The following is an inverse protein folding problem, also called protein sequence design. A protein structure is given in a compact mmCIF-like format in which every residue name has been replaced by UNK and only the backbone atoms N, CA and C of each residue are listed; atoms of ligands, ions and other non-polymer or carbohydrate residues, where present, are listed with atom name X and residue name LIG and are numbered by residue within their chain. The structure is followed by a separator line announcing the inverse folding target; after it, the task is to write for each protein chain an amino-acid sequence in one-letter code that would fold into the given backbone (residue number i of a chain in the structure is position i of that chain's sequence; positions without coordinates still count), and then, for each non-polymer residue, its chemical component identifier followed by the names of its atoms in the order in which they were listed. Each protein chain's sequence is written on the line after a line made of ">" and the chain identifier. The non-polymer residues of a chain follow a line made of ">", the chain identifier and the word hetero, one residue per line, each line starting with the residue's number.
data_IF_430005752200
#
_entry.id   IF_430005752200
#
_cell.length_a   1.000
_cell.length_b   1.000
_cell.length_c   1.000
_cell.angle_alpha   90.00
_cell.angle_beta   90.00
_cell.angle_gamma   90.00
#
_symmetry.space_group_name_H-M   'P 1'
#
loop_
_entity.id
_entity.type
_entity.pdbx_description
1 polymer ?
#
# COMPACT_ATOMS: atom_id res chain seq x y z
N UNK A 1 11.19 -0.08 10.07
CA UNK A 1 11.25 1.02 10.35
C UNK A 1 12.81 1.84 10.02
N UNK A 2 12.77 3.19 9.56
CA UNK A 2 13.62 3.72 8.91
C UNK A 2 14.07 3.71 7.62
N UNK A 3 13.96 3.29 6.68
CA UNK A 3 13.90 3.70 5.08
C UNK A 3 13.71 4.83 5.10
N UNK A 4 15.19 5.62 4.49
CA UNK A 4 14.94 6.84 3.79
C UNK A 4 15.56 6.86 2.78
N UNK A 5 14.74 7.59 1.56
CA UNK A 5 14.53 7.82 0.22
C UNK A 5 15.84 8.65 -0.30
N UNK A 6 16.68 8.28 -1.03
CA UNK A 6 17.91 8.29 -2.21
C UNK A 6 17.96 8.86 -3.22
N UNK A 7 16.70 8.38 -4.00
CA UNK A 7 16.33 9.17 -5.13
C UNK A 7 14.92 9.27 -5.35
N UNK A 8 14.53 9.75 -6.27
CA UNK A 8 13.48 10.43 -6.99
C UNK A 8 13.12 9.50 -8.34
N UNK A 9 11.53 9.28 -8.81
CA UNK A 9 11.42 9.04 -10.02
C UNK A 9 10.63 10.17 -11.06
N UNK A 10 10.55 9.82 -12.34
CA UNK A 10 9.46 9.90 -13.38
C UNK A 10 8.93 8.70 -13.70
N UNK A 11 7.87 9.00 -14.83
CA UNK A 11 6.83 7.64 -14.75
C UNK A 11 7.07 6.40 -14.53
N UNK A 12 6.13 5.43 -15.24
CA UNK A 12 6.13 4.07 -14.72
C UNK A 12 6.31 2.87 -15.76
N UNK A 13 6.55 1.75 -15.05
CA UNK A 13 6.36 0.63 -15.94
C UNK A 13 7.82 1.06 -17.60
N UNK A 14 7.82 1.03 -18.25
CA UNK A 14 8.93 1.31 -19.82
C UNK A 14 9.10 2.87 -19.69
N UNK A 15 7.83 3.45 -18.78
CA UNK A 15 8.70 4.96 -19.17
C UNK A 15 9.46 5.39 -17.51
N UNK A 16 9.62 4.50 -16.53
CA UNK A 16 10.35 4.69 -15.43
C UNK A 16 12.11 5.46 -15.63
N UNK A 17 12.12 6.38 -14.75
CA UNK A 17 13.34 7.00 -15.07
C UNK A 17 13.99 7.56 -13.76
N UNK A 18 14.86 7.42 -13.77
CA UNK A 18 15.63 8.24 -12.15
C UNK A 18 15.67 9.55 -12.51
N UNK A 19 15.27 10.09 -11.52
CA UNK A 19 15.46 11.37 -10.88
C UNK A 19 16.50 11.73 -9.82
N UNK A 20 17.23 13.21 -9.73
CA UNK A 20 18.55 13.09 -8.53
C UNK A 20 16.96 13.80 -7.29
N UNK A 21 17.10 12.74 -6.21
CA UNK A 21 16.45 13.11 -4.68
C UNK A 21 16.75 14.79 -4.00
N UNK A 22 16.07 15.80 -4.45
CA UNK A 22 16.09 17.13 -4.10
C UNK A 22 15.53 17.10 -2.65
N UNK A 23 15.49 16.89 -2.03
CA UNK A 23 14.47 17.12 -0.35
C UNK A 23 14.54 18.30 0.31
N UNK A 24 13.17 18.72 -0.30
CA UNK A 24 12.91 19.93 0.22
C UNK A 24 12.93 20.60 1.99
N UNK A 25 12.67 19.10 2.69
CA UNK A 25 12.81 18.67 4.17
C UNK A 25 13.20 17.89 4.54
N UNK A 26 14.22 17.71 5.62
CA UNK A 26 14.82 16.85 5.99
C UNK A 26 13.75 15.46 6.40
N UNK A 27 14.13 14.50 6.61
CA UNK A 27 13.17 13.56 7.26
C UNK A 27 13.61 13.30 8.49
N UNK A 28 12.39 13.39 9.14
CA UNK A 28 12.39 13.58 10.79
C UNK A 28 13.06 12.17 11.49
N UNK A 29 13.61 12.35 12.71
CA UNK A 29 14.38 11.10 12.99
C UNK A 29 13.54 11.07 14.84
N UNK A 30 13.26 9.37 14.93
CA UNK A 30 13.36 9.48 16.37
C UNK A 30 14.55 8.98 17.38
N UNK A 31 14.09 9.13 18.56
CA UNK A 31 15.10 8.95 19.66
C UNK A 31 16.98 7.99 19.35
N UNK A 32 16.38 7.01 18.60
CA UNK A 32 17.24 6.26 17.96
C UNK A 32 18.65 6.64 16.35
N UNK A 33 17.86 7.76 16.09
CA UNK A 33 18.21 8.13 14.64
C UNK A 33 17.89 7.03 13.56
N UNK A 34 16.69 6.68 13.75
CA UNK A 34 15.87 6.28 12.56
C UNK A 34 14.78 7.03 11.92
N UNK A 35 14.86 7.02 10.70
CA UNK A 35 13.70 8.03 9.90
C UNK A 35 12.53 7.45 10.30
N UNK A 36 11.66 8.81 10.64
CA UNK A 36 10.11 8.14 11.00
C UNK A 36 9.68 8.02 9.91
N UNK A 37 9.32 7.09 9.29
CA UNK A 37 9.00 6.05 7.66
C UNK A 37 8.69 4.98 8.43
N UNK A 38 7.66 4.08 7.65
CA UNK A 38 7.51 2.89 8.25
C UNK A 38 6.95 2.22 6.97
N UNK A 39 7.57 1.03 6.23
CA UNK A 39 6.95 0.48 4.97
C UNK A 39 6.75 -0.97 5.54
N UNK A 40 5.12 -1.66 5.06
CA UNK A 40 5.04 -2.83 5.19
C UNK A 40 4.31 -3.48 3.86
N UNK A 41 5.19 -4.19 3.59
CA UNK A 41 5.55 -5.14 2.06
C UNK A 41 4.34 -6.60 2.77
N UNK A 42 3.37 -6.54 1.83
CA UNK A 42 2.45 -7.55 1.76
C UNK A 42 2.03 -8.01 0.43
N UNK A 43 1.87 -8.97 -0.20
CA UNK A 43 1.78 -9.60 -1.26
C UNK A 43 0.03 -9.72 -1.31
N UNK A 44 -0.20 -9.34 -2.88
CA UNK A 44 -1.78 -9.99 -3.43
C UNK A 44 -1.94 -11.20 -4.04
N UNK A 45 -3.23 -12.04 -4.15
CA UNK A 45 -3.68 -13.13 -5.31
C UNK A 45 -3.10 -12.78 -6.48
N UNK A 46 -2.58 -13.35 -7.48
CA UNK A 46 -2.53 -13.32 -8.55
C UNK A 46 -3.41 -14.08 -9.55
N UNK A 47 -4.32 -13.08 -9.79
CA UNK A 47 -5.96 -13.40 -10.73
C UNK A 47 -5.72 -13.48 -12.16
N UNK A 48 -4.44 -13.00 -12.64
CA UNK A 48 -4.08 -12.91 -14.10
C UNK A 48 -4.09 -13.61 -14.88
N UNK A 49 -3.99 -15.00 -14.77
CA UNK A 49 -4.13 -16.57 -15.17
C UNK A 49 -5.52 -17.37 -14.84
N UNK A 50 -6.45 -16.11 -14.12
CA UNK A 50 -8.28 -17.02 -13.53
C UNK A 50 -9.18 -16.29 -14.44
N UNK A 51 -10.58 -16.75 -13.88
CA UNK A 51 -11.70 -16.51 -14.48
C UNK A 51 -11.59 -15.38 -13.34
N UNK A 52 -11.80 -13.83 -14.10
CA UNK A 52 -12.34 -12.80 -12.61
C UNK A 52 -12.91 -12.71 -11.56
N UNK A 53 -14.20 -13.74 -12.03
CA UNK A 53 -15.49 -14.31 -10.91
C UNK A 53 -14.47 -14.66 -9.88
N UNK A 54 -13.33 -15.59 -9.82
CA UNK A 54 -13.15 -16.31 -8.98
C UNK A 54 -12.34 -15.82 -7.58
N UNK A 55 -12.42 -14.49 -7.79
CA UNK A 55 -11.59 -13.87 -6.80
C UNK A 55 -12.70 -13.35 -5.56
N UNK A 56 -13.81 -13.77 -5.67
CA UNK A 56 -14.97 -13.37 -4.89
C UNK A 56 -16.17 -14.35 -4.30
N UNK A 57 -14.84 -15.24 -4.74
CA UNK A 57 -15.05 -16.35 -3.73
C UNK A 57 -14.51 -16.50 -2.29
N UNK A 58 -15.61 -17.12 -1.29
CA UNK A 58 -15.31 -16.53 0.01
C UNK A 58 -13.35 -17.27 0.67
N UNK A 59 -13.19 -18.05 0.14
CA UNK A 59 -12.18 -18.73 0.08
C UNK A 59 -10.79 -17.13 -0.11
N UNK A 60 -10.84 -16.36 -1.22
CA UNK A 60 -10.37 -15.74 -1.52
C UNK A 60 -10.51 -14.34 -1.22
N UNK A 61 -11.66 -13.92 -0.82
CA UNK A 61 -11.71 -12.59 0.04
C UNK A 61 -11.44 -12.55 1.59
N UNK A 62 -11.32 -14.11 2.67
CA UNK A 62 -10.67 -14.73 3.19
C UNK A 62 -9.02 -14.31 3.68
N UNK A 63 -8.72 -14.78 2.36
CA UNK A 63 -7.53 -14.40 2.05
C UNK A 63 -6.57 -13.49 2.19
N UNK A 64 -7.25 -12.73 1.22
CA UNK A 64 -6.91 -11.51 1.09
C UNK A 64 -7.13 -10.52 2.14
N UNK A 65 -8.00 -10.53 3.09
CA UNK A 65 -8.48 -10.29 4.31
C UNK A 65 -7.39 -10.71 5.39
N UNK A 66 -7.05 -11.58 5.82
CA UNK A 66 -5.99 -11.56 6.63
C UNK A 66 -4.53 -11.29 6.41
N UNK A 67 -4.35 -11.57 4.75
CA UNK A 67 -3.40 -10.54 4.46
C UNK A 67 -3.03 -9.18 4.54
N UNK A 68 -4.09 -8.40 4.46
CA UNK A 68 -4.47 -6.97 5.05
C UNK A 68 -4.37 -6.94 5.94
N UNK A 69 -5.01 -7.46 7.02
CA UNK A 69 -5.33 -7.33 8.56
C UNK A 69 -3.86 -7.55 8.89
N UNK A 70 -2.98 -8.77 8.57
CA UNK A 70 -1.44 -8.90 9.15
C UNK A 70 -0.87 -7.61 9.00
N UNK A 71 -1.02 -6.91 7.61
CA UNK A 71 -0.32 -5.62 7.40
C UNK A 71 -0.51 -4.60 8.27
N UNK A 72 -1.77 -4.08 8.87
CA UNK A 72 -2.51 -2.92 9.01
C UNK A 72 -1.80 -3.05 10.95
N UNK A 73 -1.99 -4.24 10.86
CA UNK A 73 -1.35 -4.65 12.94
C UNK A 73 -0.24 -3.76 13.12
N UNK A 74 -0.89 -3.11 14.20
CA UNK A 74 -0.28 -1.83 15.12
C UNK A 74 0.92 -2.65 16.28
N UNK A 75 2.37 -3.10 15.73
CA UNK A 75 3.34 -3.09 16.34
C UNK A 75 3.60 -2.54 17.95
N UNK A 76 4.51 -3.00 18.63
CA UNK A 76 5.04 -2.03 19.83
C UNK A 76 5.44 -1.33 19.82
N UNK A 77 6.22 -0.72 18.56
CA UNK A 77 7.14 0.57 17.69
C UNK A 77 5.83 1.12 16.84
N UNK A 78 4.75 1.21 16.46
CA UNK A 78 4.41 1.90 15.42
C UNK A 78 3.49 2.97 16.34
N UNK A 79 3.62 3.80 15.99
CA UNK A 79 2.58 4.68 16.34
C UNK A 79 0.90 4.27 16.15
N UNK A 80 -0.24 4.08 16.96
CA UNK A 80 -1.15 3.52 16.27
C UNK A 80 -1.97 5.17 15.53
N UNK A 81 -1.50 6.34 15.89
CA UNK A 81 -1.85 7.35 14.68
C UNK A 81 -2.12 7.58 14.00
N UNK A 82 -0.59 6.67 13.00
CA UNK A 82 -0.54 6.87 11.85
C UNK A 82 -1.79 5.98 10.90
N UNK A 83 -1.73 6.73 10.19
CA UNK A 83 -3.26 6.56 9.24
C UNK A 83 -2.52 5.11 8.11
N UNK A 84 -2.78 3.80 7.71
CA UNK A 84 -2.48 3.08 6.71
C UNK A 84 -2.52 3.87 5.63
N UNK A 85 -1.30 4.16 4.39
CA UNK A 85 -1.68 4.73 3.32
C UNK A 85 -1.56 3.71 2.11
N UNK A 86 -2.25 3.66 1.33
CA UNK A 86 -2.19 2.35 0.10
C UNK A 86 -3.20 3.04 -0.85
N UNK A 87 -3.58 1.97 -1.65
CA UNK A 87 -4.12 1.77 -3.20
C UNK A 87 -4.84 0.27 -3.16
N UNK A 88 -5.68 0.62 -4.71
CA UNK A 88 -6.40 -0.95 -4.94
C UNK A 88 -5.35 -1.97 -5.06
N UNK A 89 -4.75 -2.32 -4.05
CA UNK A 89 -3.57 -2.98 -3.68
C UNK A 89 -3.93 -4.48 -4.43
N UNK A 90 -3.27 -5.08 -5.37
CA UNK A 90 -3.20 -5.96 -6.26
C UNK A 90 -3.98 -5.85 -7.50
N UNK A 91 -4.50 -4.76 -7.92
CA UNK A 91 -5.27 -4.47 -8.78
C UNK A 91 -4.61 -4.19 -10.14
N UNK A 92 -3.54 -4.21 -10.55
CA UNK A 92 -2.84 -3.86 -11.46
C UNK A 92 -2.56 -5.30 -12.61
N UNK A 93 -1.24 -5.47 -11.76
CA UNK A 93 -0.50 -6.44 -13.04
C UNK A 93 -0.84 -7.58 -12.63
N UNK A 94 -1.72 -8.26 -11.25
CA UNK A 94 -2.35 -9.29 -11.10
C UNK A 94 -3.60 -9.29 -10.65
N UNK A 95 -4.43 -8.57 -11.77
CA UNK A 95 -5.66 -8.29 -12.31
C UNK A 95 -6.88 -8.77 -10.78
N UNK A 96 -7.00 -7.90 -9.71
CA UNK A 96 -7.84 -8.03 -8.10
C UNK A 96 -8.82 -6.72 -9.00
N UNK A 97 -10.30 -6.95 -8.77
CA UNK A 97 -10.77 -5.73 -8.83
C UNK A 97 -10.95 -4.77 -8.07
N UNK A 98 -10.69 -3.79 -8.19
CA UNK A 98 -10.41 -2.23 -7.84
C UNK A 98 -11.03 -2.09 -6.95
N UNK A 99 -12.82 -1.99 -6.29
CA UNK A 99 -13.62 -2.20 -5.71
C UNK A 99 -13.64 -3.33 -4.68
N UNK A 100 -13.77 -4.55 -4.84
CA UNK A 100 -13.18 -5.54 -3.68
C UNK A 100 -12.44 -5.27 -3.08
N UNK A 101 -11.11 -4.84 -3.05
CA UNK A 101 -9.67 -4.37 -2.64
C UNK A 101 -9.91 -3.26 -2.16
N UNK A 102 -10.32 -2.62 -1.94
CA UNK A 102 -10.88 -1.50 -1.55
C UNK A 102 -11.85 -1.65 -0.47
N UNK A 103 -12.87 -2.54 -0.60
CA UNK A 103 -13.66 -2.94 0.55
C UNK A 103 -13.06 -3.91 1.49
N UNK A 104 -12.05 -4.75 0.96
CA UNK A 104 -11.12 -5.65 1.71
C UNK A 104 -10.38 -5.27 2.86
N UNK A 105 -9.54 -3.73 1.99
CA UNK A 105 -8.69 -3.53 3.53
C UNK A 105 -9.01 -2.21 3.99
N UNK A 106 -10.35 -1.48 3.80
CA UNK A 106 -11.55 -1.17 4.68
C UNK A 106 -11.95 -1.77 6.01
N UNK A 107 -12.33 -3.13 5.75
CA UNK A 107 -12.90 -4.30 6.61
C UNK A 107 -11.49 -4.60 7.44
N UNK A 108 -10.39 -4.71 7.08
CA UNK A 108 -9.32 -5.42 7.46
C UNK A 108 -8.39 -3.81 8.62
N UNK A 109 -8.79 -2.76 8.19
CA UNK A 109 -8.26 -1.68 8.81
C UNK A 109 -9.51 -1.24 9.99
N UNK A 110 -10.70 -1.50 9.89
CA UNK A 110 -11.28 -1.26 10.78
C UNK A 110 -11.20 -2.68 11.80
N UNK A 111 -10.86 -3.67 11.61
CA UNK A 111 -10.61 -5.14 12.27
C UNK A 111 -9.23 -4.21 13.20
N UNK A 112 -8.66 -3.77 13.01
CA UNK A 112 -7.57 -3.35 13.74
C UNK A 112 -7.15 -1.87 14.26
N UNK A 113 -8.41 -1.37 14.49
CA UNK A 113 -8.67 0.46 14.74
C UNK A 113 -8.08 1.02 14.08
N UNK A 114 -6.68 0.58 12.82
CA UNK A 114 -6.32 1.72 11.91
C UNK A 114 -7.28 2.90 10.90
N UNK A 115 -6.41 3.72 10.96
CA UNK A 115 -7.82 4.75 10.09
C UNK A 115 -6.73 4.29 8.95
N UNK A 116 -7.38 4.78 7.78
CA UNK A 116 -7.09 4.11 5.73
C UNK A 116 -7.19 5.41 5.30
N UNK A 117 -6.04 5.73 4.39
CA UNK A 117 -6.06 6.82 3.38
C UNK A 117 -5.79 6.14 1.97
N UNK A 118 -6.94 5.91 1.25
CA UNK A 118 -6.67 5.67 -0.21
C UNK A 118 -6.10 6.46 -1.23
N UNK A 119 -5.38 6.50 -1.65
CA UNK A 119 -4.69 7.10 -2.56
C UNK A 119 -4.73 7.53 -4.22
N UNK A 120 -5.34 8.16 -4.71
CA UNK A 120 -5.77 8.52 -6.02
C UNK A 120 -4.41 8.17 -7.01
N UNK A 121 -4.55 7.81 -7.73
CA UNK A 121 -3.46 8.06 -8.52
C UNK A 121 -3.80 9.08 -9.57
N UNK A 122 -2.71 9.91 -10.12
CA UNK A 122 -3.06 11.01 -10.85
C UNK A 122 -4.06 10.97 -12.24
N UNK A 123 -5.03 11.18 -12.15
CA UNK A 123 -4.91 11.10 -13.59
C UNK A 123 -4.22 10.82 -14.87
N UNK A 124 -4.64 10.28 -15.66
CA UNK A 124 -3.72 10.76 -17.13
C UNK A 124 -4.34 12.02 -17.88
N UNK A 125 -4.56 13.03 -17.19
CA UNK A 125 -5.42 13.95 -18.11
C UNK A 125 -4.84 15.23 -17.56
N UNK A 126 -3.11 15.26 -18.17
CA UNK A 126 -2.54 16.54 -18.25
C UNK A 126 -2.25 16.91 -19.43
N UNK A 127 -3.21 16.53 -20.53
CA UNK A 127 -3.49 17.77 -21.63
C UNK A 127 -5.15 18.69 -21.20
#
# INVERSE_FOLDING_TARGET
>A
MGPVRFADYSGYKQTLKFVPYKPVLTTAKDGMGRALTEITGFDAVDFSKTCASIQFGSRWIRREYFKAQSAFVIYPNTNPKVPVATRPWGAGAFKGDQALKVVIQWLAACSVKREIIFTKTPSSDGT
#
